data_IF_486880150256
#
_entry.id   IF_486880150256
#
_cell.length_a   1.000
_cell.length_b   1.000
_cell.length_c   1.000
_cell.angle_alpha   90.00
_cell.angle_beta   90.00
_cell.angle_gamma   90.00
#
_symmetry.space_group_name_H-M   'P 1'
#
loop_
_entity.id
_entity.type
_entity.pdbx_description
1 polymer ?
#
# COMPACT_ATOMS: atom_id res chain seq x y z
N UNK A 1 6.27 -4.98 -36.74
CA UNK A 1 6.69 -4.99 -35.42
C UNK A 1 5.70 -4.23 -34.73
N UNK A 2 5.46 -4.71 -32.97
CA UNK A 2 5.61 -5.70 -32.39
C UNK A 2 4.81 -5.90 -30.89
N UNK A 3 4.54 -6.86 -30.00
CA UNK A 3 4.31 -8.14 -30.23
C UNK A 3 2.84 -8.86 -29.84
N UNK A 4 2.46 -9.28 -30.53
CA UNK A 4 1.48 -10.84 -30.16
C UNK A 4 1.93 -11.59 -28.87
N UNK A 5 1.57 -11.26 -27.72
CA UNK A 5 1.97 -12.12 -26.67
C UNK A 5 0.81 -12.30 -25.78
N UNK A 6 -0.09 -12.05 -25.68
CA UNK A 6 -1.50 -12.45 -24.73
C UNK A 6 -2.09 -14.12 -25.37
N UNK A 7 -1.57 -14.87 -24.72
CA UNK A 7 -1.65 -16.32 -25.19
C UNK A 7 -1.27 -17.14 -24.01
N UNK A 8 -2.95 -17.77 -23.80
CA UNK A 8 -2.82 -18.62 -22.69
C UNK A 8 -2.97 -18.65 -21.21
N UNK A 9 -3.84 -18.24 -21.06
CA UNK A 9 -4.32 -18.56 -19.27
C UNK A 9 -5.43 -19.60 -19.84
N UNK A 10 -5.24 -21.04 -20.13
CA UNK A 10 -5.75 -22.24 -20.53
C UNK A 10 -6.54 -22.63 -19.06
N UNK A 11 -7.00 -23.02 -18.38
CA UNK A 11 -7.74 -23.28 -16.98
C UNK A 11 -7.46 -24.81 -17.11
N UNK A 12 -6.27 -25.10 -16.43
CA UNK A 12 -6.38 -26.54 -15.05
C UNK A 12 -6.46 -26.16 -13.77
N UNK A 13 -7.17 -26.47 -12.78
CA UNK A 13 -6.81 -26.05 -11.45
C UNK A 13 -6.03 -27.33 -11.05
N UNK A 14 -4.65 -26.83 -11.30
CA UNK A 14 -3.51 -27.15 -10.86
C UNK A 14 -3.72 -26.97 -8.88
N UNK A 15 -3.38 -27.61 -8.44
CA UNK A 15 -3.46 -27.05 -6.77
C UNK A 15 -2.42 -26.35 -6.93
N UNK A 16 -2.33 -25.25 -6.13
CA UNK A 16 -1.45 -23.95 -5.80
C UNK A 16 -0.34 -24.57 -4.75
N UNK A 17 -0.68 -25.75 -4.38
CA UNK A 17 0.35 -26.21 -3.61
C UNK A 17 0.42 -28.03 -3.92
N UNK A 18 1.79 -28.51 -4.02
CA UNK A 18 2.13 -29.59 -4.76
C UNK A 18 2.13 -30.43 -3.82
N UNK A 19 0.93 -31.31 -3.37
CA UNK A 19 0.99 -32.76 -2.43
C UNK A 19 1.82 -33.68 -2.27
N UNK A 20 2.47 -33.58 -3.54
CA UNK A 20 3.35 -35.10 -3.55
C UNK A 20 4.17 -35.38 -2.71
N UNK A 21 4.35 -36.51 -1.88
CA UNK A 21 5.69 -36.82 -0.84
C UNK A 21 7.04 -36.47 -1.30
N UNK A 22 7.72 -36.04 -0.08
CA UNK A 22 9.29 -35.36 -0.36
C UNK A 22 9.71 -36.78 -0.37
N UNK A 23 9.52 -37.64 -0.13
CA UNK A 23 10.33 -39.24 0.05
C UNK A 23 10.94 -39.52 -0.93
N UNK A 24 12.05 -39.84 -1.25
CA UNK A 24 13.16 -40.44 -2.33
C UNK A 24 12.78 -41.85 -2.62
N UNK A 25 11.60 -42.62 -1.96
CA UNK A 25 11.36 -43.60 -2.68
C UNK A 25 10.22 -44.29 -3.79
N UNK A 26 9.98 -43.27 -4.59
CA UNK A 26 9.12 -43.34 -5.50
C UNK A 26 9.45 -41.94 -6.37
N UNK A 27 10.02 -42.10 -7.56
CA UNK A 27 10.14 -40.40 -7.85
C UNK A 27 9.69 -40.73 -9.29
N UNK A 28 7.82 -40.33 -8.98
CA UNK A 28 7.40 -39.72 -10.47
C UNK A 28 8.27 -38.30 -10.51
N UNK A 29 8.51 -38.03 -11.41
CA UNK A 29 8.89 -36.78 -11.67
C UNK A 29 7.69 -35.10 -11.69
N UNK A 30 6.84 -35.73 -11.28
CA UNK A 30 5.91 -34.65 -11.07
C UNK A 30 6.35 -33.82 -10.20
N UNK A 31 6.45 -33.73 -9.03
CA UNK A 31 7.15 -32.83 -8.54
C UNK A 31 8.54 -31.78 -8.90
N UNK A 32 9.13 -32.33 -9.69
CA UNK A 32 10.29 -31.81 -10.73
C UNK A 32 9.71 -31.17 -11.54
N UNK A 33 8.46 -31.46 -12.15
CA UNK A 33 7.79 -30.60 -13.04
C UNK A 33 6.68 -29.83 -12.66
N UNK A 34 6.36 -29.77 -11.62
CA UNK A 34 5.95 -28.80 -10.77
C UNK A 34 6.92 -27.90 -10.44
N UNK A 35 7.89 -28.00 -9.89
CA UNK A 35 8.70 -26.57 -9.53
C UNK A 35 9.43 -26.23 -10.73
N UNK A 36 9.55 -27.09 -11.79
CA UNK A 36 10.28 -26.58 -12.79
C UNK A 36 9.34 -24.96 -13.65
N UNK A 37 7.80 -25.51 -13.56
CA UNK A 37 6.66 -24.91 -13.99
C UNK A 37 6.70 -23.49 -12.99
N UNK A 38 6.70 -23.62 -11.56
CA UNK A 38 6.85 -22.60 -10.96
C UNK A 38 7.87 -21.74 -10.79
N UNK A 39 9.05 -22.25 -11.48
CA UNK A 39 10.30 -21.40 -11.63
C UNK A 39 10.31 -20.77 -12.89
N UNK A 40 9.40 -21.16 -13.76
CA UNK A 40 9.41 -20.54 -15.11
C UNK A 40 8.55 -19.33 -14.69
N UNK A 41 7.71 -19.55 -13.85
CA UNK A 41 6.75 -18.18 -14.15
C UNK A 41 6.72 -17.47 -12.54
N UNK A 42 7.71 -17.32 -12.13
CA UNK A 42 8.85 -17.14 -11.21
C UNK A 42 8.38 -15.40 -11.11
N UNK A 43 8.09 -14.59 -10.54
CA UNK A 43 8.00 -13.03 -9.89
C UNK A 43 9.12 -12.63 -9.93
N UNK A 44 9.57 -11.58 -10.76
CA UNK A 44 11.19 -10.78 -10.93
C UNK A 44 10.99 -10.01 -9.61
N UNK A 45 12.04 -9.78 -9.30
CA UNK A 45 12.51 -8.92 -7.93
C UNK A 45 12.12 -7.62 -7.74
N UNK A 46 11.98 -6.91 -8.90
CA UNK A 46 11.07 -5.52 -9.44
C UNK A 46 9.81 -5.85 -8.88
N UNK A 47 9.06 -6.55 -9.41
CA UNK A 47 7.51 -6.58 -8.97
C UNK A 47 7.40 -7.22 -7.24
N UNK A 48 8.28 -8.27 -7.10
CA UNK A 48 8.15 -8.23 -5.52
C UNK A 48 8.49 -7.05 -4.49
N UNK A 49 9.29 -5.96 -4.62
CA UNK A 49 9.71 -5.50 -4.43
C UNK A 49 8.17 -3.95 -4.49
N UNK A 50 8.39 -3.93 -5.93
CA UNK A 50 6.88 -3.17 -5.64
C UNK A 50 5.71 -3.77 -5.03
N UNK A 51 4.93 -4.80 -4.42
CA UNK A 51 4.20 -5.43 -4.44
C UNK A 51 4.32 -5.59 -2.65
N UNK A 52 5.19 -5.18 -2.33
CA UNK A 52 5.82 -4.92 -0.69
C UNK A 52 5.89 -5.83 -0.32
N UNK A 53 6.87 -7.26 -1.20
CA UNK A 53 6.86 -8.25 -0.42
C UNK A 53 8.40 -8.37 0.19
N UNK A 54 9.40 -7.92 -0.94
CA UNK A 54 10.73 -7.69 -0.77
C UNK A 54 11.12 -5.84 -0.14
N UNK A 55 12.08 -6.19 0.41
CA UNK A 55 12.89 -4.89 1.14
C UNK A 55 13.55 -4.22 -0.59
N UNK A 56 13.30 -2.57 -0.64
CA UNK A 56 13.82 -1.85 -1.76
C UNK A 56 15.61 -1.64 -1.43
N UNK A 57 16.19 -2.68 -0.71
CA UNK A 57 17.54 -2.36 -0.10
C UNK A 57 18.56 -3.15 -0.57
N UNK A 58 19.69 -3.16 -1.11
CA UNK A 58 20.87 -3.04 -1.47
C UNK A 58 21.90 -3.61 -0.07
N UNK A 59 21.27 -3.51 1.05
CA UNK A 59 22.15 -3.58 2.81
C UNK A 59 22.10 -4.93 3.02
N UNK A 60 22.86 -6.07 3.86
CA UNK A 60 22.82 -7.34 4.26
C UNK A 60 21.63 -7.36 4.59
N UNK A 61 21.60 -9.13 4.43
CA UNK A 61 20.27 -9.19 5.61
C UNK A 61 19.78 -8.76 6.29
N UNK A 62 21.06 -9.32 7.23
CA UNK A 62 20.93 -9.06 8.46
C UNK A 62 20.88 -7.40 9.55
N UNK A 63 21.31 -6.16 8.19
CA UNK A 63 20.79 -4.83 8.45
C UNK A 63 19.68 -4.33 8.30
N UNK A 64 19.27 -5.16 7.12
CA UNK A 64 17.21 -4.43 6.90
C UNK A 64 16.46 -4.00 7.40
N UNK A 65 16.12 -5.13 8.64
CA UNK A 65 15.75 -4.62 10.14
C UNK A 65 16.30 -2.93 10.71
N UNK A 66 17.31 -3.03 10.83
CA UNK A 66 17.87 -1.99 11.47
C UNK A 66 17.68 -0.66 10.73
N UNK A 67 18.05 -0.79 9.44
CA UNK A 67 17.76 0.23 8.07
C UNK A 67 16.55 0.91 7.91
N UNK A 68 15.23 -0.03 7.89
CA UNK A 68 13.93 0.14 8.16
C UNK A 68 13.39 0.89 9.41
N UNK A 69 14.06 0.42 10.41
CA UNK A 69 13.81 1.38 11.92
C UNK A 69 14.23 2.84 11.97
N UNK A 70 15.55 2.75 10.89
CA UNK A 70 15.99 4.43 11.57
C UNK A 70 15.26 4.81 10.26
N UNK A 71 15.12 4.22 9.20
CA UNK A 71 14.03 5.59 8.11
C UNK A 71 12.76 5.80 9.03
N UNK A 72 12.27 5.03 9.72
CA UNK A 72 10.85 5.26 10.43
C UNK A 72 11.03 6.45 11.04
N UNK A 73 12.20 6.43 12.14
CA UNK A 73 12.30 7.66 12.89
C UNK A 73 12.72 8.83 12.38
N UNK A 74 13.76 8.64 11.31
CA UNK A 74 14.15 9.79 10.42
C UNK A 74 12.37 10.78 9.48
N UNK A 75 11.51 9.23 9.52
CA UNK A 75 10.29 10.28 8.72
C UNK A 75 9.54 10.63 9.99
N UNK A 76 8.85 10.02 11.03
CA UNK A 76 8.71 10.34 12.16
C UNK A 76 9.07 11.81 12.63
N UNK A 77 10.54 12.10 12.43
CA UNK A 77 11.24 13.82 13.23
C UNK A 77 10.56 14.52 11.75
N UNK A 78 11.13 14.21 10.90
CA UNK A 78 10.73 15.13 9.67
C UNK A 78 9.13 15.64 9.74
N UNK A 79 8.33 14.38 9.83
CA UNK A 79 6.62 14.69 10.46
C UNK A 79 7.27 15.86 11.40
N UNK A 80 6.98 15.20 12.45
CA UNK A 80 7.23 16.27 13.41
C UNK A 80 7.58 17.69 13.54
N UNK A 81 8.22 17.95 12.71
CA UNK A 81 8.92 19.06 12.61
C UNK A 81 8.40 19.73 11.56
N UNK A 82 7.60 19.49 10.79
CA UNK A 82 6.45 20.34 9.36
C UNK A 82 5.37 20.34 10.19
N UNK A 83 4.82 19.75 10.90
CA UNK A 83 3.46 19.54 11.85
C UNK A 83 3.97 20.67 12.83
N UNK A 84 4.65 20.87 13.40
CA UNK A 84 5.30 22.02 14.40
C UNK A 84 5.36 23.09 13.84
N UNK A 85 5.51 23.49 12.21
CA UNK A 85 5.49 24.70 11.70
C UNK A 85 4.57 24.49 10.91
N UNK A 86 3.38 23.86 10.97
CA UNK A 86 2.50 23.85 10.33
C UNK A 86 1.44 25.24 10.11
N UNK A 87 0.96 25.56 8.77
CA UNK A 87 0.38 27.27 9.02
C UNK A 87 -1.14 27.33 9.42
N UNK A 88 -1.71 28.39 9.44
CA UNK A 88 -3.00 28.44 10.00
C UNK A 88 -4.01 28.22 8.91
N UNK A 89 -4.83 27.34 8.94
CA UNK A 89 -5.82 27.54 7.74
C UNK A 89 -6.60 29.35 7.18
N UNK A 90 -5.71 30.54 7.94
CA UNK A 90 -6.11 31.94 7.38
C UNK A 90 -4.94 32.32 6.50
N UNK A 91 -4.03 31.95 6.97
CA UNK A 91 -2.71 31.94 6.42
C UNK A 91 -2.75 31.01 4.93
N UNK A 92 -2.85 30.39 4.76
CA UNK A 92 -3.07 29.40 3.74
C UNK A 92 -4.08 30.27 2.73
N UNK A 93 -4.94 30.49 3.08
CA UNK A 93 -5.98 31.32 2.67
C UNK A 93 -5.85 32.99 1.95
N UNK A 94 -5.14 33.27 2.47
CA UNK A 94 -4.11 34.46 2.47
C UNK A 94 -3.43 34.36 1.59
N UNK A 95 -2.44 33.27 1.20
CA UNK A 95 -1.78 32.97 0.33
C UNK A 95 -2.39 32.30 -1.39
N UNK A 96 -3.20 32.22 -0.90
CA UNK A 96 -4.16 31.72 -2.47
C UNK A 96 -4.33 29.93 -2.21
N UNK A 97 -4.02 29.34 -1.25
CA UNK A 97 -3.28 28.26 -1.42
C UNK A 97 -4.84 27.21 -0.94
N UNK A 98 -5.22 28.20 0.03
CA UNK A 98 -7.01 27.85 0.52
C UNK A 98 -7.55 28.85 0.13
N UNK A 99 -9.27 28.11 -0.63
CA UNK A 99 -10.22 28.50 -1.23
C UNK A 99 -10.79 29.05 0.34
N UNK A 100 -11.70 30.83 0.40
CA UNK A 100 -12.11 30.57 1.26
C UNK A 100 -13.80 30.03 1.14
N UNK A 101 -14.27 29.13 2.30
CA UNK A 101 -15.67 28.48 2.29
C UNK A 101 -16.39 29.21 1.45
N UNK A 102 -17.13 28.83 0.61
CA UNK A 102 -18.21 29.15 -0.61
C UNK A 102 -19.59 29.59 -0.28
N UNK A 103 -19.62 28.89 1.43
CA UNK A 103 -20.90 29.45 1.79
C UNK A 103 -20.97 30.80 2.83
N UNK A 104 -21.88 31.48 2.46
CA UNK A 104 -22.63 32.42 2.62
C UNK A 104 -22.77 32.50 4.23
N UNK A 105 -22.21 33.86 5.05
CA UNK A 105 -22.75 33.91 6.37
C UNK A 105 -23.70 33.39 7.15
N UNK A 106 -24.82 33.92 6.15
CA UNK A 106 -26.27 33.52 6.42
C UNK A 106 -26.60 31.61 6.54
N UNK A 107 -25.71 30.99 5.60
CA UNK A 107 -25.91 29.30 5.60
C UNK A 107 -24.86 29.18 6.43
N UNK A 108 -23.77 29.63 6.95
CA UNK A 108 -23.13 29.17 8.28
C UNK A 108 -23.71 29.17 9.94
N UNK A 109 -24.46 30.26 9.36
CA UNK A 109 -25.25 30.65 10.94
C UNK A 109 -26.12 29.47 11.06
N UNK A 110 -27.06 29.25 9.63
CA UNK A 110 -28.11 28.51 10.15
C UNK A 110 -27.81 26.74 10.22
N UNK A 111 -26.36 26.03 9.43
CA UNK A 111 -26.23 25.40 10.40
C UNK A 111 -25.62 25.02 11.55
N UNK A 112 -24.80 26.31 11.70
CA UNK A 112 -24.74 26.23 13.81
C UNK A 112 -25.74 26.39 14.37
N UNK A 113 -27.01 26.64 13.94
CA UNK A 113 -28.21 26.94 15.11
C UNK A 113 -28.79 24.83 14.70
N UNK A 114 -28.46 24.67 13.51
CA UNK A 114 -28.95 23.18 13.18
C UNK A 114 -28.11 22.30 14.39
N UNK A 115 -27.07 22.42 14.08
CA UNK A 115 -25.90 21.60 14.98
C UNK A 115 -26.08 21.62 16.30
N UNK A 116 -26.52 23.10 16.97
CA UNK A 116 -26.75 23.36 18.31
C UNK A 116 -28.31 22.42 19.00
N UNK A 117 -29.13 22.18 17.83
CA UNK A 117 -30.54 22.04 18.01
C UNK A 117 -30.39 20.17 17.81
N UNK A 118 -29.51 19.77 17.30
CA UNK A 118 -29.04 18.31 16.68
C UNK A 118 -28.43 17.79 18.52
N UNK A 119 -27.63 18.72 18.69
CA UNK A 119 -26.92 18.02 19.73
C UNK A 119 -27.55 18.18 21.11
N UNK A 120 -28.94 18.93 21.09
CA UNK A 120 -30.01 19.02 22.25
C UNK A 120 -30.64 18.20 22.43
N UNK A 121 -31.63 17.64 21.37
CA UNK A 121 -32.25 16.60 21.00
C UNK A 121 -31.99 14.97 20.79
N UNK A 122 -30.61 14.73 21.22
CA UNK A 122 -30.05 13.66 20.95
C UNK A 122 -29.99 13.30 19.87
N UNK A 123 -29.23 13.27 18.53
CA UNK A 123 -29.15 12.85 17.60
C UNK A 123 -28.94 11.37 17.66
N UNK A 124 -29.26 10.60 17.02
CA UNK A 124 -29.42 8.93 16.97
C UNK A 124 -27.84 8.38 16.45
#
# INVERSE_FOLDING_TARGET
MADENTKNNDGASQPAVDETPISPVRPVGERKNSLENHLQHRPNRAELIEKNILPASNAAPSLIAHQKELEMHMRADSLNDKLSHRPDPKELVKEGVLQEDPRTAEDKYAEAIEEEYAKREGGA
#
